data_IF_902725137787
#
_entry.id   IF_902725137787
#
_cell.length_a   1.000
_cell.length_b   1.000
_cell.length_c   1.000
_cell.angle_alpha   90.00
_cell.angle_beta   90.00
_cell.angle_gamma   90.00
#
_symmetry.space_group_name_H-M   'P 1'
#
loop_
_entity.id
_entity.type
_entity.pdbx_description
1 polymer ?
#
# COMPACT_ATOMS: atom_id res chain seq x y z
N UNK A 1 -53.26 57.24 -21.93
CA UNK A 1 -52.40 56.49 -20.94
C UNK A 1 -52.86 54.98 -21.50
N UNK A 2 -51.92 54.27 -22.37
CA UNK A 2 -52.13 52.85 -22.64
C UNK A 2 -51.52 51.56 -22.28
N UNK A 3 -52.47 51.03 -21.63
CA UNK A 3 -51.70 50.15 -20.78
C UNK A 3 -51.20 49.03 -21.77
N UNK A 4 -50.46 48.56 -22.11
CA UNK A 4 -49.18 47.58 -23.02
C UNK A 4 -49.71 46.24 -21.72
N UNK A 5 -51.02 45.48 -22.79
CA UNK A 5 -50.69 44.00 -21.97
C UNK A 5 -49.67 43.07 -22.22
N UNK A 6 -48.44 43.07 -21.82
CA UNK A 6 -47.65 42.33 -21.76
C UNK A 6 -48.43 39.95 -22.00
N UNK A 7 -48.27 39.75 -23.19
CA UNK A 7 -48.54 38.62 -23.54
C UNK A 7 -47.59 37.74 -22.48
N UNK A 8 -48.63 37.18 -21.38
CA UNK A 8 -47.92 35.77 -20.67
C UNK A 8 -48.20 34.50 -22.01
N UNK A 9 -46.77 34.25 -22.35
CA UNK A 9 -46.31 33.12 -22.51
C UNK A 9 -46.65 31.86 -21.42
N UNK A 10 -47.58 31.20 -21.54
CA UNK A 10 -47.55 29.50 -21.02
C UNK A 10 -46.47 28.79 -21.37
N UNK A 11 -46.10 28.56 -20.06
CA UNK A 11 -45.07 27.04 -20.66
C UNK A 11 -45.60 26.23 -21.03
N UNK A 12 -45.15 25.80 -22.28
CA UNK A 12 -45.51 24.59 -23.19
C UNK A 12 -45.21 23.36 -22.71
N UNK A 13 -46.13 21.96 -22.83
CA UNK A 13 -46.40 21.16 -22.08
C UNK A 13 -44.85 20.56 -22.54
N UNK A 14 -44.22 20.68 -24.00
CA UNK A 14 -43.15 20.24 -24.40
C UNK A 14 -42.13 21.00 -24.25
N UNK A 15 -42.00 22.06 -23.69
CA UNK A 15 -40.94 22.88 -22.57
C UNK A 15 -40.57 22.06 -21.64
N UNK A 16 -41.77 21.84 -20.95
CA UNK A 16 -42.16 20.87 -19.48
C UNK A 16 -40.72 19.43 -19.48
N UNK A 17 -41.25 18.85 -20.61
CA UNK A 17 -40.80 17.61 -20.86
C UNK A 17 -38.90 17.64 -21.22
N UNK A 18 -38.34 18.55 -22.28
CA UNK A 18 -37.51 19.09 -22.48
C UNK A 18 -37.03 19.51 -20.87
N UNK A 19 -36.93 20.01 -20.23
CA UNK A 19 -36.33 20.23 -18.85
C UNK A 19 -36.70 19.34 -18.11
N UNK A 20 -37.49 18.57 -17.92
CA UNK A 20 -37.02 16.95 -17.10
C UNK A 20 -36.50 16.10 -18.03
N UNK A 21 -36.09 15.76 -19.26
CA UNK A 21 -34.96 14.74 -19.86
C UNK A 21 -33.82 15.87 -19.40
N UNK A 22 -33.18 17.17 -19.61
CA UNK A 22 -32.06 17.82 -19.09
C UNK A 22 -31.74 17.65 -17.60
N UNK A 23 -33.15 17.55 -17.09
CA UNK A 23 -32.58 17.14 -15.54
C UNK A 23 -32.59 15.75 -15.14
N UNK A 24 -33.14 14.73 -15.35
CA UNK A 24 -32.55 13.46 -15.41
C UNK A 24 -31.32 13.61 -16.03
N UNK A 25 -30.78 13.89 -16.97
CA UNK A 25 -29.50 13.42 -17.78
C UNK A 25 -28.44 14.07 -16.46
N UNK A 26 -28.82 15.22 -15.89
CA UNK A 26 -27.46 15.99 -14.67
C UNK A 26 -27.83 14.87 -13.75
N UNK A 27 -29.01 14.27 -13.17
CA UNK A 27 -28.75 13.64 -12.05
C UNK A 27 -28.09 12.67 -12.30
N UNK A 28 -28.33 11.76 -13.21
CA UNK A 28 -27.12 10.87 -13.74
C UNK A 28 -25.72 11.58 -13.80
N UNK A 29 -25.55 12.30 -14.33
CA UNK A 29 -23.99 12.79 -14.52
C UNK A 29 -23.52 12.78 -12.60
N UNK A 30 -24.69 13.25 -11.90
CA UNK A 30 -24.09 13.59 -10.60
C UNK A 30 -24.28 11.86 -9.20
N UNK A 31 -25.05 11.15 -9.89
CA UNK A 31 -24.89 9.87 -9.59
C UNK A 31 -23.21 9.67 -10.02
N UNK A 32 -22.98 9.24 -10.89
CA UNK A 32 -21.67 8.93 -11.86
C UNK A 32 -20.84 9.32 -10.68
N UNK A 33 -20.60 10.45 -10.41
CA UNK A 33 -19.22 11.14 -9.70
C UNK A 33 -19.53 10.52 -8.00
N UNK A 34 -20.94 10.43 -7.43
CA UNK A 34 -21.20 9.87 -6.26
C UNK A 34 -20.09 8.49 -5.78
N UNK A 35 -20.53 7.22 -7.02
CA UNK A 35 -20.03 6.06 -7.48
C UNK A 35 -18.28 6.05 -7.16
N UNK A 36 -17.96 7.09 -7.86
CA UNK A 36 -16.48 7.68 -8.41
C UNK A 36 -15.82 7.97 -6.83
N UNK A 37 -16.90 9.20 -6.31
CA UNK A 37 -16.03 9.52 -4.98
C UNK A 37 -15.82 8.28 -3.92
N UNK A 38 -17.08 7.73 -4.04
CA UNK A 38 -16.78 6.21 -3.06
C UNK A 38 -15.80 5.68 -3.13
N UNK A 39 -15.55 5.56 -3.96
CA UNK A 39 -14.60 3.89 -4.56
C UNK A 39 -13.30 4.88 -4.13
N UNK A 40 -13.04 6.04 -4.43
CA UNK A 40 -12.05 7.09 -4.32
C UNK A 40 -11.76 6.58 -2.10
N UNK A 41 -12.80 7.30 -1.40
CA UNK A 41 -13.17 7.41 -0.21
C UNK A 41 -12.75 5.84 0.40
N UNK A 42 -13.46 4.70 -0.37
CA UNK A 42 -12.73 3.70 0.42
C UNK A 42 -11.26 2.97 0.10
N UNK A 43 -10.70 3.37 -1.07
CA UNK A 43 -8.86 3.24 -1.12
C UNK A 43 -7.62 4.22 0.01
N UNK A 44 -8.78 5.72 0.13
CA UNK A 44 -8.23 6.43 0.92
C UNK A 44 -7.88 5.39 2.17
N UNK A 45 -9.49 5.23 2.61
CA UNK A 45 -9.27 4.42 4.23
C UNK A 45 -8.23 3.13 4.18
N UNK A 46 -8.63 2.28 2.95
CA UNK A 46 -7.76 1.63 2.93
C UNK A 46 -6.18 1.85 3.35
N UNK A 47 -5.90 3.08 2.17
CA UNK A 47 -4.13 3.38 2.38
C UNK A 47 -3.68 3.93 3.94
N UNK A 48 -4.83 4.96 4.24
CA UNK A 48 -4.47 5.35 5.53
C UNK A 48 -4.61 4.06 6.72
N UNK A 49 -5.79 2.99 6.95
CA UNK A 49 -5.23 2.15 7.79
C UNK A 49 -3.72 1.45 7.41
N UNK A 50 -3.31 0.71 6.71
CA UNK A 50 -1.85 0.61 6.07
C UNK A 50 -0.89 1.76 6.86
N UNK A 51 -1.17 2.75 6.23
CA UNK A 51 -0.11 3.59 7.09
C UNK A 51 0.27 4.11 8.54
N UNK A 52 -1.24 3.65 9.02
CA UNK A 52 -0.85 3.80 10.64
C UNK A 52 -0.55 2.10 11.19
N UNK A 53 -0.80 1.45 10.52
CA UNK A 53 -0.16 -0.08 10.75
C UNK A 53 1.28 -0.20 10.52
N UNK A 54 1.58 0.50 9.58
CA UNK A 54 3.33 0.70 9.32
C UNK A 54 4.02 0.77 9.69
N UNK A 55 4.15 1.43 10.90
CA UNK A 55 5.29 1.48 11.50
C UNK A 55 5.46 1.20 13.08
N UNK A 56 4.41 0.35 13.35
CA UNK A 56 4.00 -0.86 13.91
C UNK A 56 5.01 -2.28 13.02
N UNK A 57 4.45 -2.17 12.65
CA UNK A 57 4.92 -3.64 11.33
C UNK A 57 6.87 -3.53 11.32
N UNK A 58 6.96 -2.00 10.55
CA UNK A 58 7.98 -1.63 10.82
C UNK A 58 9.07 -2.11 11.96
N UNK A 59 8.85 -1.38 13.01
CA UNK A 59 9.44 -1.29 14.37
C UNK A 59 9.69 -3.39 15.01
N UNK A 60 8.97 -3.94 14.39
CA UNK A 60 8.57 -5.43 14.61
C UNK A 60 9.84 -6.06 13.47
N UNK A 61 9.35 -5.79 12.07
CA UNK A 61 10.58 -6.13 11.08
C UNK A 61 12.09 -5.47 11.69
N UNK A 62 12.15 -4.51 12.30
CA UNK A 62 13.54 -4.49 12.94
C UNK A 62 14.13 -5.02 14.06
N UNK A 63 12.79 -5.18 15.03
CA UNK A 63 13.24 -6.13 16.17
C UNK A 63 14.10 -7.65 15.54
N UNK A 64 13.10 -7.88 14.60
CA UNK A 64 13.49 -9.29 14.02
C UNK A 64 14.75 -9.34 13.43
N UNK A 65 14.90 -8.16 12.67
CA UNK A 65 16.32 -8.45 11.63
C UNK A 65 17.42 -8.27 12.73
N UNK A 66 17.38 -7.46 14.02
CA UNK A 66 18.34 -7.50 15.08
C UNK A 66 18.10 -8.59 15.79
N UNK A 67 16.94 -9.29 16.41
CA UNK A 67 17.28 -10.29 16.79
C UNK A 67 17.97 -11.96 16.03
N UNK A 68 17.96 -11.75 14.74
CA UNK A 68 18.05 -12.58 13.83
C UNK A 68 19.92 -12.07 13.23
N UNK A 69 20.50 -11.33 13.41
CA UNK A 69 21.28 -10.88 13.39
C UNK A 69 22.45 -10.98 14.28
N UNK A 70 22.01 -10.68 15.57
CA UNK A 70 22.90 -11.07 16.73
C UNK A 70 22.71 -12.60 17.14
N UNK A 71 21.86 -13.26 16.07
CA UNK A 71 22.21 -14.42 16.37
C UNK A 71 21.38 -15.46 17.45
N UNK A 72 20.82 -15.07 18.03
CA UNK A 72 19.43 -15.32 18.81
C UNK A 72 18.47 -15.77 18.89
N UNK A 73 18.34 -15.65 17.74
CA UNK A 73 17.19 -16.24 16.89
C UNK A 73 17.21 -18.15 16.93
N UNK A 74 16.18 -18.98 16.87
CA UNK A 74 16.63 -20.36 17.33
C UNK A 74 16.67 -21.42 15.88
N UNK A 75 16.93 -20.61 14.93
CA UNK A 75 16.72 -21.06 13.61
C UNK A 75 17.32 -21.07 12.67
N UNK A 76 18.25 -22.06 12.24
CA UNK A 76 19.35 -21.65 10.76
C UNK A 76 18.43 -21.62 9.67
N UNK A 77 17.02 -20.81 9.50
CA UNK A 77 16.57 -20.41 8.13
C UNK A 77 17.28 -19.60 7.42
N UNK A 78 17.50 -19.53 5.95
CA UNK A 78 17.85 -19.18 4.96
C UNK A 78 16.43 -17.48 4.77
N UNK A 79 16.95 -16.29 5.48
CA UNK A 79 16.06 -15.32 5.52
C UNK A 79 15.53 -14.81 4.12
N UNK A 80 16.42 -15.33 3.30
CA UNK A 80 16.06 -14.68 1.88
C UNK A 80 14.79 -15.65 1.28
N UNK A 81 13.66 -14.63 0.92
CA UNK A 81 12.65 -15.45 0.26
C UNK A 81 11.53 -15.93 1.11
N UNK A 82 11.84 -16.10 2.10
CA UNK A 82 10.81 -16.69 3.11
C UNK A 82 9.87 -15.71 3.61
N UNK A 83 8.47 -15.18 3.61
CA UNK A 83 7.13 -14.84 4.21
C UNK A 83 7.15 -14.97 5.56
N UNK A 84 7.09 -13.99 6.11
CA UNK A 84 7.01 -13.97 7.65
C UNK A 84 5.90 -13.22 8.32
N UNK A 85 4.97 -13.87 9.05
CA UNK A 85 3.79 -12.88 9.67
C UNK A 85 4.41 -11.75 10.24
N UNK A 86 3.77 -10.93 10.60
CA UNK A 86 3.60 -9.76 11.58
C UNK A 86 2.57 -9.76 12.91
N UNK A 87 3.52 -10.15 14.32
CA UNK A 87 2.69 -10.79 15.37
C UNK A 87 1.83 -9.63 15.93
N UNK A 88 0.72 -9.68 15.94
CA UNK A 88 -0.61 -8.83 16.46
C UNK A 88 -1.00 -7.93 15.12
N UNK A 89 -0.58 -8.38 14.00
CA UNK A 89 -1.74 -8.28 12.77
C UNK A 89 -1.54 -8.98 11.87
N UNK A 90 -2.91 -10.38 11.96
CA UNK A 90 -3.23 -10.97 11.24
C UNK A 90 -3.05 -10.79 9.47
N UNK A 91 -3.09 -9.38 8.94
CA UNK A 91 -3.49 -9.22 7.82
C UNK A 91 -2.18 -8.66 7.28
N UNK A 92 -0.74 -8.77 7.67
CA UNK A 92 0.03 -8.46 7.40
C UNK A 92 1.40 -9.20 7.42
N UNK A 93 1.83 -9.75 6.15
CA UNK A 93 3.22 -10.24 6.02
C UNK A 93 4.73 -9.40 5.72
N UNK A 94 5.73 -10.14 5.77
CA UNK A 94 6.71 -9.42 5.27
C UNK A 94 7.66 -10.37 4.64
N UNK A 95 8.65 -9.67 3.79
CA UNK A 95 9.52 -10.92 3.06
C UNK A 95 10.70 -10.00 3.05
N UNK A 96 12.12 -10.74 3.11
CA UNK A 96 13.10 -10.26 3.35
C UNK A 96 13.88 -10.92 2.15
N UNK A 97 14.40 -10.23 1.04
CA UNK A 97 15.50 -10.08 -0.16
C UNK A 97 16.72 -9.64 0.44
N UNK A 98 17.68 -10.86 0.97
CA UNK A 98 19.31 -10.65 0.86
C UNK A 98 19.93 -10.29 -0.37
N UNK A 99 20.17 -9.30 -1.15
CA UNK A 99 21.11 -9.07 -2.34
C UNK A 99 22.24 -8.49 -1.85
N UNK A 100 23.47 -9.15 -2.49
CA UNK A 100 24.88 -8.95 -2.14
C UNK A 100 25.43 -7.97 -2.97
N UNK A 101 26.15 -6.90 -2.96
CA UNK A 101 26.39 -5.32 -3.37
C UNK A 101 26.83 -5.47 -4.13
N UNK A 102 26.77 -5.04 -6.01
CA UNK A 102 27.49 -5.42 -6.57
C UNK A 102 28.90 -4.22 -6.75
N UNK A 103 30.14 -4.78 -6.74
CA UNK A 103 31.01 -4.28 -6.69
C UNK A 103 31.56 -4.11 -5.06
N UNK A 104 31.08 -4.69 -4.55
CA UNK A 104 31.61 -4.73 -2.66
C UNK A 104 33.22 -5.75 -2.96
N UNK A 105 34.69 -5.01 -3.02
CA UNK A 105 35.61 -6.33 -2.58
C UNK A 105 35.53 -6.77 -1.72
N UNK A 106 34.64 -6.52 -0.30
CA UNK A 106 35.08 -6.88 0.62
C UNK A 106 34.21 -8.05 1.10
N UNK A 107 32.91 -8.11 -0.04
CA UNK A 107 31.91 -9.34 -0.04
C UNK A 107 31.41 -9.24 0.79
N UNK A 108 31.12 -8.30 2.02
CA UNK A 108 31.03 -7.77 3.21
C UNK A 108 29.04 -7.36 3.04
N UNK A 109 29.02 -6.47 2.34
CA UNK A 109 28.18 -5.83 1.98
C UNK A 109 26.94 -6.18 1.75
N UNK A 110 25.51 -6.10 1.95
CA UNK A 110 23.93 -6.91 1.49
C UNK A 110 23.25 -5.65 1.65
N UNK A 111 22.35 -5.70 0.03
CA UNK A 111 21.18 -4.62 0.06
C UNK A 111 20.32 -5.64 0.93
N UNK A 112 19.29 -5.40 1.51
CA UNK A 112 18.46 -5.79 2.20
C UNK A 112 16.80 -4.62 1.37
N UNK A 113 16.11 -5.73 0.70
CA UNK A 113 14.59 -5.29 0.55
C UNK A 113 13.70 -5.96 0.90
N UNK A 114 12.64 -5.03 1.93
CA UNK A 114 11.48 -5.06 2.66
C UNK A 114 10.28 -5.08 1.82
N UNK A 115 10.20 -6.46 1.53
CA UNK A 115 8.32 -6.22 0.98
C UNK A 115 7.31 -6.10 1.82
N UNK A 116 6.67 -5.69 2.14
CA UNK A 116 5.50 -6.05 3.18
C UNK A 116 4.17 -6.23 2.31
N UNK A 117 3.89 -7.45 2.52
CA UNK A 117 2.57 -8.20 2.28
C UNK A 117 1.23 -7.80 2.89
N UNK A 118 0.43 -6.67 2.24
CA UNK A 118 -0.81 -6.49 3.45
C UNK A 118 -1.98 -7.12 2.44
N UNK A 119 -2.24 -8.40 3.30
CA UNK A 119 -3.95 -8.96 2.50
C UNK A 119 -4.79 -8.19 3.31
N UNK A 120 -5.49 -7.62 2.29
CA UNK A 120 -6.78 -6.98 2.94
C UNK A 120 -8.61 -7.43 1.97
N UNK A 121 -8.99 -7.91 2.71
CA UNK A 121 -10.25 -8.47 1.92
C UNK A 121 -10.30 -9.76 0.63
N UNK A 122 -9.26 -10.42 0.86
CA UNK A 122 -8.59 -11.65 -0.12
C UNK A 122 -7.77 -10.88 -1.35
N UNK A 123 -7.52 -9.33 -1.28
CA UNK A 123 -6.18 -9.04 -2.29
C UNK A 123 -5.19 -9.12 -1.62
N UNK A 124 -4.17 -9.41 -2.43
CA UNK A 124 -3.02 -9.10 -1.65
C UNK A 124 -2.15 -7.83 -2.30
N UNK A 125 -1.51 -6.66 -1.11
CA UNK A 125 -1.07 -5.92 -2.00
C UNK A 125 0.27 -6.02 -1.50
N UNK A 126 1.24 -5.91 -2.55
CA UNK A 126 3.21 -5.83 -1.73
C UNK A 126 3.15 -4.33 -2.50
N UNK A 127 4.15 -3.62 -0.71
CA UNK A 127 4.54 -2.70 -0.73
C UNK A 127 6.23 -2.81 -0.57
N UNK A 128 6.60 -2.35 -1.68
CA UNK A 128 8.15 -2.14 -1.71
C UNK A 128 8.95 -1.50 -0.90
N UNK A 129 10.03 -1.32 0.21
CA UNK A 129 10.15 -0.15 1.20
C UNK A 129 11.57 -0.44 0.46
N UNK A 130 11.92 -0.57 -0.87
CA UNK A 130 13.50 -0.33 -1.64
C UNK A 130 14.80 -1.47 -0.74
N UNK A 131 15.17 -0.67 -1.53
CA UNK A 131 16.91 -1.30 -0.80
C UNK A 131 17.39 -0.54 -0.05
N UNK A 132 17.99 -1.17 1.30
CA UNK A 132 19.07 -0.66 2.30
C UNK A 132 19.98 -1.00 2.37
N UNK A 133 21.11 -0.50 2.30
CA UNK A 133 22.58 -1.52 2.54
C UNK A 133 22.39 -1.50 3.96
N UNK A 134 23.17 -2.82 4.20
CA UNK A 134 23.60 -3.61 5.74
C UNK A 134 24.99 -3.77 5.31
N UNK A 135 25.68 -3.11 6.22
CA UNK A 135 27.23 -3.36 6.20
C UNK A 135 27.28 -3.61 7.62
N UNK A 136 27.50 -5.38 7.66
CA UNK A 136 27.91 -6.02 9.03
C UNK A 136 28.79 -5.53 9.50
N UNK A 137 29.19 -5.33 11.11
CA UNK A 137 30.15 -4.94 11.80
C UNK A 137 31.07 -6.05 11.59
N UNK A 138 32.50 -6.09 11.74
CA UNK A 138 33.39 -7.42 11.07
C UNK A 138 33.17 -8.21 11.92
N UNK A 139 32.54 -8.33 13.41
CA UNK A 139 31.85 -9.16 14.27
C UNK A 139 30.97 -10.30 13.52
N UNK A 140 30.20 -9.62 12.91
CA UNK A 140 28.80 -9.98 12.39
C UNK A 140 28.83 -10.58 10.79
N UNK A 141 29.98 -10.15 10.25
CA UNK A 141 29.96 -10.82 8.53
C UNK A 141 30.31 -12.23 8.37
N UNK A 142 30.69 -13.19 9.28
CA UNK A 142 30.74 -14.81 9.28
C UNK A 142 29.65 -14.86 9.42
N UNK A 143 28.69 -14.89 10.54
CA UNK A 143 27.06 -15.12 10.79
C UNK A 143 26.29 -14.55 9.64
N UNK A 144 26.10 -13.30 8.93
CA UNK A 144 25.46 -12.94 7.59
C UNK A 144 25.53 -13.92 6.32
N UNK A 145 27.04 -14.38 6.33
CA UNK A 145 27.48 -15.26 5.36
C UNK A 145 27.16 -16.83 5.29
N UNK A 146 26.34 -17.15 6.89
CA UNK A 146 25.96 -18.64 7.33
C UNK A 146 24.18 -18.49 6.89
N UNK A 147 24.02 -16.65 6.64
CA UNK A 147 22.42 -17.01 6.46
C UNK A 147 22.05 -17.20 4.98
N UNK A 148 23.33 -16.58 3.82
CA UNK A 148 22.81 -16.93 2.88
C UNK A 148 23.99 -17.71 2.52
N UNK A 149 24.62 -18.46 2.40
CA UNK A 149 24.88 -20.02 1.79
C UNK A 149 23.86 -21.01 2.63
N UNK A 150 23.09 -20.94 2.96
CA UNK A 150 21.65 -21.71 3.00
C UNK A 150 20.82 -22.04 1.45
N UNK A 151 22.04 -21.95 0.17
CA UNK A 151 21.31 -22.35 -1.30
C UNK A 151 21.88 -23.29 -1.55
#
# INVERSE_FOLDING_TARGET
MTVRFAKQGGFTLIEVLAAMMVLLVGMVGVFALFASSLSLQKEATERMDVALNLSAVMSQVQADLTERVEGKGTGTSTLSGQTFPVPGNEGYSYRITLEPIPDDLSGRGFFCRVEIIARYRGEERVYDMGYRPIVPEADNDVRIRRLLKGR
#
